data_IF_300950055964
#
_entry.id   IF_300950055964
#
_cell.length_a   1.000
_cell.length_b   1.000
_cell.length_c   1.000
_cell.angle_alpha   90.00
_cell.angle_beta   90.00
_cell.angle_gamma   90.00
#
_symmetry.space_group_name_H-M   'P 1'
#
loop_
_entity.id
_entity.type
_entity.pdbx_description
1 polymer ?
#
# COMPACT_ATOMS: atom_id res chain seq x y z
N UNK A 1 6.05 14.51 12.16
CA UNK A 1 5.25 14.06 10.63
C UNK A 1 6.16 13.37 10.01
N UNK A 2 7.08 14.55 9.24
CA UNK A 2 7.98 14.11 8.37
C UNK A 2 8.77 12.36 8.33
N UNK A 3 9.30 12.26 9.46
CA UNK A 3 9.81 10.85 9.55
C UNK A 3 8.73 9.83 9.18
N UNK A 4 7.46 9.97 9.62
CA UNK A 4 6.63 8.63 9.23
C UNK A 4 6.46 8.24 7.42
N UNK A 5 5.99 9.98 7.23
CA UNK A 5 5.66 10.02 5.65
C UNK A 5 7.25 9.88 5.03
N UNK A 6 8.17 10.23 5.50
CA UNK A 6 9.32 9.42 4.82
C UNK A 6 9.34 8.15 4.79
N UNK A 7 9.48 7.19 6.45
CA UNK A 7 9.86 6.32 6.53
C UNK A 7 7.84 5.36 5.37
N UNK A 8 6.75 5.73 5.58
CA UNK A 8 5.98 5.04 4.36
C UNK A 8 6.17 5.32 2.56
N UNK A 9 6.76 6.58 2.59
CA UNK A 9 6.98 6.53 1.24
C UNK A 9 8.26 6.07 0.75
N UNK A 10 9.12 5.73 1.61
CA UNK A 10 10.47 5.01 1.58
C UNK A 10 10.00 3.15 1.45
N UNK A 11 9.27 2.92 2.44
CA UNK A 11 8.78 1.70 2.27
C UNK A 11 8.06 1.33 1.15
N UNK A 12 7.30 2.85 0.38
CA UNK A 12 6.71 1.99 -0.91
C UNK A 12 7.54 1.15 -1.94
N UNK A 13 8.53 1.85 -2.37
CA UNK A 13 9.67 1.51 -2.87
C UNK A 13 10.02 0.32 -2.85
N UNK A 14 10.40 -0.15 -1.67
CA UNK A 14 10.47 -1.54 -1.33
C UNK A 14 9.50 -2.66 -1.77
N UNK A 15 7.88 -2.09 -1.70
CA UNK A 15 7.00 -3.35 -1.75
C UNK A 15 7.24 -3.17 -3.37
N UNK A 16 7.23 -2.00 -4.09
CA UNK A 16 6.47 -2.06 -5.42
C UNK A 16 7.86 -2.96 -6.16
N UNK A 17 9.37 -2.86 -5.88
CA UNK A 17 10.50 -4.16 -5.98
C UNK A 17 9.93 -5.41 -5.56
N UNK A 18 9.54 -5.75 -4.71
CA UNK A 18 9.10 -7.27 -4.22
C UNK A 18 7.71 -7.73 -4.59
N UNK A 19 6.94 -6.94 -4.93
CA UNK A 19 5.87 -7.05 -5.36
C UNK A 19 6.27 -7.12 -7.40
N UNK A 20 6.60 -6.41 -7.43
CA UNK A 20 7.23 -6.88 -9.13
C UNK A 20 8.13 -8.13 -9.18
N UNK A 21 9.15 -8.34 -8.49
CA UNK A 21 10.08 -9.77 -8.05
C UNK A 21 9.12 -10.77 -7.88
N UNK A 22 8.03 -10.90 -7.18
CA UNK A 22 7.27 -11.77 -7.21
C UNK A 22 5.87 -12.45 -8.07
N UNK A 23 5.65 -11.22 -8.66
CA UNK A 23 4.86 -11.04 -9.57
C UNK A 23 5.39 -11.90 -11.11
N UNK A 24 6.44 -11.30 -11.70
CA UNK A 24 7.73 -11.45 -12.47
C UNK A 24 8.38 -13.44 -12.28
N UNK A 25 8.45 -13.45 -11.40
CA UNK A 25 8.45 -14.96 -10.87
C UNK A 25 7.74 -15.72 -10.86
N UNK A 26 5.79 -15.56 -10.66
CA UNK A 26 4.97 -16.18 -10.68
C UNK A 26 4.84 -16.50 -12.15
N UNK A 27 4.76 -14.82 -12.85
CA UNK A 27 4.64 -15.26 -14.67
C UNK A 27 5.32 -16.31 -15.84
N UNK A 28 6.91 -15.78 -14.77
CA UNK A 28 7.52 -17.38 -15.62
C UNK A 28 7.10 -18.56 -15.38
N UNK A 29 6.79 -18.75 -13.96
CA UNK A 29 6.48 -20.11 -13.69
C UNK A 29 5.28 -20.35 -14.29
N UNK A 30 4.00 -19.69 -14.43
CA UNK A 30 2.93 -19.90 -15.12
C UNK A 30 3.26 -20.46 -16.75
N UNK A 31 4.21 -19.65 -17.62
CA UNK A 31 4.41 -19.81 -18.22
C UNK A 31 5.75 -20.81 -18.98
N UNK A 32 6.38 -21.12 -18.58
CA UNK A 32 7.23 -22.66 -18.36
C UNK A 32 6.45 -23.41 -17.09
N UNK A 33 5.12 -23.33 -16.54
CA UNK A 33 4.45 -24.87 -15.92
C UNK A 33 5.91 -25.31 -14.90
N UNK A 34 6.64 -24.48 -14.69
CA UNK A 34 7.69 -24.71 -13.41
C UNK A 34 6.35 -25.21 -12.27
N UNK A 35 6.70 -26.09 -11.38
CA UNK A 35 6.18 -26.12 -10.26
C UNK A 35 6.55 -25.32 -8.89
N UNK A 36 5.09 -25.04 -8.43
CA UNK A 36 5.47 -23.95 -6.73
C UNK A 36 6.38 -24.86 -6.16
N UNK A 37 7.56 -23.80 -5.65
CA UNK A 37 8.77 -24.09 -5.00
C UNK A 37 8.88 -23.57 -3.20
N UNK A 38 9.60 -23.92 -2.96
CA UNK A 38 10.23 -23.15 -1.80
C UNK A 38 10.26 -21.37 -2.41
N UNK A 39 11.21 -21.51 -2.68
CA UNK A 39 11.23 -19.87 -3.49
C UNK A 39 9.89 -19.36 -4.16
N UNK A 40 9.13 -19.77 -4.67
CA UNK A 40 8.33 -19.01 -5.23
C UNK A 40 7.39 -18.81 -3.77
N UNK A 41 7.14 -19.33 -2.87
CA UNK A 41 6.19 -19.35 -2.00
C UNK A 41 7.06 -17.89 -1.03
N UNK A 42 8.03 -18.26 -0.68
CA UNK A 42 9.49 -16.97 0.29
C UNK A 42 9.13 -15.83 -0.69
N UNK A 43 9.23 -15.67 -2.07
CA UNK A 43 9.03 -14.25 -2.73
C UNK A 43 7.37 -13.96 -2.50
N UNK A 44 6.44 -14.63 -2.68
CA UNK A 44 4.83 -14.42 -2.41
C UNK A 44 4.88 -14.26 -1.14
N UNK A 45 5.30 -14.66 0.14
CA UNK A 45 4.88 -14.51 1.51
C UNK A 45 5.53 -12.94 1.76
N UNK A 46 7.28 -12.76 1.33
CA UNK A 46 7.58 -11.57 1.13
C UNK A 46 6.83 -10.45 0.79
N UNK A 47 6.51 -10.40 -0.40
CA UNK A 47 5.18 -9.60 -1.06
C UNK A 47 3.99 -8.95 -0.31
N UNK A 48 3.79 -10.60 0.55
CA UNK A 48 2.57 -10.12 1.42
C UNK A 48 2.49 -9.17 2.62
N UNK A 49 3.79 -9.66 3.25
CA UNK A 49 4.52 -8.82 4.43
C UNK A 49 4.77 -7.71 4.37
N UNK A 50 6.03 -7.47 3.16
CA UNK A 50 5.79 -5.84 3.17
C UNK A 50 4.73 -5.08 2.64
N UNK A 51 3.77 -5.78 1.99
CA UNK A 51 2.20 -4.60 1.61
C UNK A 51 1.50 -4.91 3.11
N UNK A 52 1.54 -5.80 3.72
CA UNK A 52 0.94 -5.40 4.95
C UNK A 52 1.32 -4.48 6.22
N UNK A 53 2.74 -4.88 6.18
CA UNK A 53 3.37 -3.05 6.62
C UNK A 53 3.55 -1.88 5.89
N UNK A 54 3.34 -1.87 4.53
CA UNK A 54 3.38 -0.44 4.36
C UNK A 54 1.54 0.19 4.77
N UNK A 55 0.75 -0.73 4.61
CA UNK A 55 -0.62 -0.56 5.06
C UNK A 55 -0.59 0.10 6.48
N UNK A 56 0.38 -0.83 7.56
CA UNK A 56 0.16 -0.39 8.99
C UNK A 56 0.82 0.83 9.50
N UNK A 57 1.60 1.19 8.41
CA UNK A 57 2.89 2.51 8.49
C UNK A 57 1.62 3.61 7.96
N UNK A 58 0.72 3.47 6.83
CA UNK A 58 -0.19 4.09 6.14
C UNK A 58 -1.45 4.85 7.03
N UNK A 59 -1.83 3.66 7.40
CA UNK A 59 -2.98 4.05 8.86
C UNK A 59 -2.55 4.95 9.84
N UNK A 60 -1.31 4.68 10.63
CA UNK A 60 -0.31 5.35 11.36
C UNK A 60 -0.39 7.15 10.63
N UNK A 61 0.44 7.09 9.73
CA UNK A 61 0.23 8.29 8.32
C UNK A 61 -1.26 8.77 8.89
N UNK A 62 -1.99 8.28 8.00
CA UNK A 62 -3.48 8.75 7.87
C UNK A 62 -3.71 9.34 9.51
N UNK A 63 -4.17 8.68 10.39
CA UNK A 63 -4.56 9.45 11.65
C UNK A 63 -3.56 10.55 12.24
N UNK A 64 -2.43 10.98 11.94
CA UNK A 64 -1.25 11.75 12.14
C UNK A 64 -1.29 12.68 11.48
N UNK A 65 -1.71 12.60 9.83
CA UNK A 65 -1.15 13.35 8.91
C UNK A 65 -2.26 15.11 9.19
N UNK A 66 -1.65 16.39 8.52
CA UNK A 66 -2.35 17.24 8.71
C UNK A 66 -3.95 17.52 8.29
N UNK A 67 -3.87 16.56 7.02
CA UNK A 67 -4.90 15.92 6.31
C UNK A 67 -6.38 15.75 6.65
N UNK A 68 -5.60 15.14 8.20
CA UNK A 68 -6.63 14.48 9.07
C UNK A 68 -7.80 15.74 9.85
N UNK A 69 -6.96 16.71 9.79
CA UNK A 69 -8.08 17.62 10.35
C UNK A 69 -9.41 18.10 9.39
N UNK A 70 -9.09 18.35 8.08
CA UNK A 70 -10.00 18.54 7.30
C UNK A 70 -11.71 17.54 7.91
N UNK A 71 -11.59 16.81 8.22
CA UNK A 71 -12.28 15.73 9.04
C UNK A 71 -13.32 16.99 10.02
N UNK A 72 -12.79 17.98 10.71
CA UNK A 72 -13.58 18.83 11.66
C UNK A 72 -14.73 19.39 10.96
N UNK A 73 -14.67 19.60 9.58
CA UNK A 73 -15.15 20.23 8.77
C UNK A 73 -16.54 19.84 8.01
N UNK A 74 -16.38 18.54 8.08
CA UNK A 74 -17.73 17.14 8.19
C UNK A 74 -17.33 16.89 6.81
N UNK A 75 -18.34 15.12 6.69
CA UNK A 75 -18.09 14.94 4.88
C UNK A 75 -18.29 15.98 4.15
N UNK A 76 -19.36 16.48 3.83
CA UNK A 76 -19.57 17.35 2.82
C UNK A 76 -18.46 18.39 2.46
N UNK A 77 -17.28 18.99 3.26
CA UNK A 77 -16.32 19.89 3.09
C UNK A 77 -15.13 18.36 2.57
N UNK A 78 -14.51 17.56 2.70
CA UNK A 78 -13.93 16.68 2.71
C UNK A 78 -14.24 16.32 1.21
N UNK A 79 -15.67 15.63 0.63
CA UNK A 79 -16.12 15.56 -0.38
C UNK A 79 -15.96 16.73 -1.48
N UNK A 80 -16.17 17.83 -0.68
CA UNK A 80 -15.91 18.93 -1.56
C UNK A 80 -15.00 19.59 -2.35
N UNK A 81 -13.59 18.99 -1.44
CA UNK A 81 -12.21 19.84 -1.97
C UNK A 81 -11.76 18.19 -2.44
N UNK A 82 -11.01 18.56 -3.89
CA UNK A 82 -10.20 17.42 -4.45
C UNK A 82 -9.09 17.12 -4.04
N UNK A 83 -8.40 18.05 -2.83
CA UNK A 83 -7.25 17.29 -2.67
C UNK A 83 -7.74 16.40 -1.15
N UNK A 84 -8.47 17.01 -0.23
CA UNK A 84 -9.02 16.38 0.84
C UNK A 84 -9.17 15.24 0.07
N UNK A 85 -10.46 14.80 -0.19
CA UNK A 85 -10.77 13.39 -0.95
C UNK A 85 -9.72 12.56 -1.29
N UNK A 86 -8.84 13.25 -2.17
CA UNK A 86 -7.69 12.44 -2.52
C UNK A 86 -7.27 11.72 -1.57
N UNK A 87 -6.57 12.28 -0.71
CA UNK A 87 -6.34 12.23 0.55
C UNK A 87 -6.76 10.99 2.14
N UNK A 88 -8.10 11.50 1.82
CA UNK A 88 -8.80 10.86 3.18
C UNK A 88 -9.71 10.19 2.76
N UNK A 89 -9.93 9.95 1.57
CA UNK A 89 -10.58 8.79 1.30
C UNK A 89 -10.35 7.91 0.03
N UNK A 90 -10.21 8.51 -1.61
CA UNK A 90 -9.74 7.71 -2.17
C UNK A 90 -8.32 6.91 -2.15
N UNK A 91 -7.33 7.59 -1.52
CA UNK A 91 -5.80 7.14 -1.17
C UNK A 91 -5.81 5.88 -0.08
N UNK A 92 -6.69 6.17 0.97
CA UNK A 92 -6.28 5.04 2.12
C UNK A 92 -7.38 3.95 1.06
N UNK A 93 -8.52 3.79 0.34
CA UNK A 93 -9.17 3.29 0.11
C UNK A 93 -8.86 2.44 -1.10
N UNK A 94 -8.10 2.97 -1.99
CA UNK A 94 -7.45 2.32 -2.75
C UNK A 94 -6.31 0.96 -2.67
N UNK A 95 -5.80 1.76 -1.43
CA UNK A 95 -4.53 0.87 -0.37
C UNK A 95 -4.95 -0.40 -0.09
N UNK A 96 -6.05 0.07 0.49
CA UNK A 96 -7.27 -1.47 1.03
C UNK A 96 -7.26 -1.98 -0.01
N UNK A 97 -7.60 -1.76 -0.79
CA UNK A 97 -8.60 -2.53 -2.26
C UNK A 97 -7.54 -3.27 -2.85
N UNK A 98 -5.98 -2.54 -2.65
CA UNK A 98 -5.00 -3.03 -3.38
C UNK A 98 -4.55 -4.41 -2.87
N UNK A 99 -4.43 -4.37 -1.32
CA UNK A 99 -4.43 -5.36 -0.76
C UNK A 99 -5.13 -6.57 -0.61
N UNK A 100 -5.94 -6.53 -0.45
CA UNK A 100 -7.06 -7.09 -0.36
C UNK A 100 -7.61 -8.19 -1.37
N UNK A 101 -7.02 -7.80 -2.78
CA UNK A 101 -7.15 -8.48 -4.05
C UNK A 101 -6.47 -8.46 -4.97
#
# INVERSE_FOLDING_TARGET
MEIIKHAHSGWAYIVVIVLGLATINSLIGYFTKKEFGNRDFSLALGGLIVTHIQLLIGIILYFTSPWFDAWSGGMKEVMGNSDARLMLVEHPLTMIIAITF
#
